data_IF_679430569148
#
_entry.id   IF_679430569148
#
_cell.length_a   1.000
_cell.length_b   1.000
_cell.length_c   1.000
_cell.angle_alpha   90.00
_cell.angle_beta   90.00
_cell.angle_gamma   90.00
#
_symmetry.space_group_name_H-M   'P 1'
#
loop_
_entity.id
_entity.type
_entity.pdbx_description
1 polymer ?
#
# COMPACT_ATOMS: atom_id res chain seq x y z
N UNK A 1 10.19 -18.99 -22.04
CA UNK A 1 10.42 -18.16 -20.58
C UNK A 1 9.67 -17.18 -20.81
N UNK A 2 8.13 -17.14 -20.65
CA UNK A 2 7.43 -15.86 -20.41
C UNK A 2 6.69 -15.91 -19.84
N UNK A 3 6.19 -17.14 -18.81
CA UNK A 3 4.94 -16.85 -18.46
C UNK A 3 4.96 -16.17 -16.61
N UNK A 4 6.25 -16.58 -16.14
CA UNK A 4 6.83 -16.23 -14.84
C UNK A 4 7.14 -14.72 -14.80
N UNK A 5 8.01 -14.59 -16.06
CA UNK A 5 8.41 -12.87 -15.96
C UNK A 5 7.42 -11.97 -16.11
N UNK A 6 6.23 -12.54 -17.10
CA UNK A 6 4.48 -11.50 -16.91
C UNK A 6 4.40 -11.41 -15.52
N UNK A 7 3.77 -12.74 -14.86
CA UNK A 7 3.48 -12.99 -13.60
C UNK A 7 4.22 -11.74 -12.89
N UNK A 8 5.34 -11.65 -12.62
CA UNK A 8 6.35 -10.70 -11.96
C UNK A 8 5.98 -9.56 -12.21
N UNK A 9 5.77 -9.23 -13.38
CA UNK A 9 5.71 -7.54 -13.76
C UNK A 9 4.08 -6.75 -13.70
N UNK A 10 3.61 -7.85 -14.03
CA UNK A 10 2.06 -7.52 -13.49
C UNK A 10 1.62 -7.04 -11.85
N UNK A 11 2.51 -8.06 -11.40
CA UNK A 11 1.97 -7.89 -9.33
C UNK A 11 2.86 -6.50 -9.13
N UNK A 12 4.11 -6.04 -10.04
CA UNK A 12 4.61 -5.19 -9.62
C UNK A 12 4.17 -4.14 -10.07
N UNK A 13 3.68 -3.84 -10.97
CA UNK A 13 2.53 -2.78 -11.62
C UNK A 13 1.23 -2.21 -10.29
N UNK A 14 0.73 -3.70 -10.53
CA UNK A 14 -0.70 -3.89 -9.21
C UNK A 14 0.25 -2.73 -7.78
N UNK A 15 1.08 -2.65 -7.49
CA UNK A 15 1.22 -2.04 -6.53
C UNK A 15 1.50 -0.40 -6.83
N UNK A 16 0.86 -0.25 -7.80
CA UNK A 16 0.44 1.43 -7.78
C UNK A 16 -0.75 1.85 -6.81
N UNK A 17 -1.79 0.40 -6.72
CA UNK A 17 -2.85 0.43 -6.13
C UNK A 17 -2.97 1.04 -4.30
N UNK A 18 -1.63 0.53 -3.95
CA UNK A 18 -1.02 0.83 -2.63
C UNK A 18 -1.15 2.27 -1.87
N UNK A 19 -0.54 3.35 -3.01
CA UNK A 19 -0.97 4.53 -2.82
C UNK A 19 -2.58 5.06 -2.56
N UNK A 20 -3.37 4.86 -2.93
CA UNK A 20 -4.68 5.21 -2.75
C UNK A 20 -5.12 4.32 -1.54
N UNK A 21 -4.42 3.46 -1.44
CA UNK A 21 -4.81 2.66 0.46
C UNK A 21 -4.12 3.24 1.13
N UNK A 22 -3.16 3.38 1.39
CA UNK A 22 -2.53 4.53 2.62
C UNK A 22 -3.23 5.77 2.27
N UNK A 23 -3.21 6.70 1.45
CA UNK A 23 -4.25 7.41 1.70
C UNK A 23 -5.78 7.56 2.36
N UNK A 24 -6.00 6.10 2.02
CA UNK A 24 -7.35 6.09 2.60
C UNK A 24 -7.25 5.75 4.05
N UNK A 25 -6.55 5.08 4.65
CA UNK A 25 -6.03 4.78 6.05
C UNK A 25 -5.48 6.01 6.45
N UNK A 26 -4.45 6.83 6.40
CA UNK A 26 -4.41 8.67 6.32
C UNK A 26 -6.13 9.37 6.82
N UNK A 27 -6.66 9.22 5.75
CA UNK A 27 -8.09 9.87 5.48
C UNK A 27 -9.08 9.48 6.77
N UNK A 28 -9.24 7.97 6.41
CA UNK A 28 -9.80 7.19 7.29
C UNK A 28 -9.26 7.34 8.76
N UNK A 29 -8.39 7.47 9.07
CA UNK A 29 -7.78 7.83 10.67
C UNK A 29 -8.73 8.62 11.59
N UNK A 30 -9.25 9.43 10.86
CA UNK A 30 -10.61 10.14 11.81
C UNK A 30 -11.57 10.05 11.32
N UNK A 31 -11.84 8.65 11.14
CA UNK A 31 -13.30 7.99 11.25
C UNK A 31 -13.28 7.54 12.43
N UNK A 32 -14.45 7.11 12.59
CA UNK A 32 -15.11 6.51 14.02
C UNK A 32 -14.57 4.71 13.50
N UNK A 33 -14.87 4.56 12.15
CA UNK A 33 -13.86 2.75 11.54
C UNK A 33 -12.79 2.76 11.36
N UNK A 34 -11.96 3.85 11.88
CA UNK A 34 -10.38 3.89 11.73
C UNK A 34 -9.62 2.68 11.82
N UNK A 35 -9.91 1.93 12.42
CA UNK A 35 -9.30 0.61 13.12
C UNK A 35 -9.83 -0.30 11.99
N UNK A 36 -11.60 -0.51 11.86
CA UNK A 36 -12.10 -1.42 10.53
C UNK A 36 -11.29 -1.44 9.61
N UNK A 37 -10.98 -0.24 8.90
CA UNK A 37 -10.65 -0.02 7.84
C UNK A 37 -9.25 -0.30 7.95
N UNK A 38 -8.05 0.35 8.53
CA UNK A 38 -6.92 0.10 8.45
C UNK A 38 -6.60 -1.73 9.07
N UNK A 39 -7.42 -2.28 9.20
CA UNK A 39 -7.30 -3.56 9.61
C UNK A 39 -7.64 -4.59 7.92
N UNK A 40 -8.87 -3.99 7.77
CA UNK A 40 -9.00 -4.20 6.55
C UNK A 40 -8.09 -4.24 5.08
N UNK A 41 -7.84 -3.06 5.20
CA UNK A 41 -6.00 -2.89 4.58
C UNK A 41 -4.98 -3.42 4.56
N UNK A 42 -4.97 -3.56 5.87
CA UNK A 42 -3.68 -4.33 6.57
C UNK A 42 -3.69 -5.86 5.68
N UNK A 43 -4.60 -6.46 6.45
CA UNK A 43 -4.86 -7.92 5.91
C UNK A 43 -4.75 -7.77 4.02
N UNK A 44 -5.40 -7.57 3.33
CA UNK A 44 -5.30 -7.29 2.04
C UNK A 44 -3.83 -7.31 1.71
N UNK A 45 -2.90 -6.53 2.74
CA UNK A 45 -1.44 -5.96 1.82
C UNK A 45 -0.39 -6.99 2.63
N UNK A 46 -0.84 -8.33 3.51
CA UNK A 46 0.10 -9.03 3.59
C UNK A 46 0.00 -9.88 2.66
N UNK A 47 -1.77 -10.10 2.33
CA UNK A 47 -1.29 -10.93 1.26
C UNK A 47 -0.95 -10.86 0.11
N UNK A 48 -1.11 -9.30 -0.46
CA UNK A 48 -0.30 -8.51 -1.62
C UNK A 48 1.44 -8.56 -1.25
N UNK A 49 1.65 -8.42 -0.46
CA UNK A 49 3.04 -8.43 -0.47
C UNK A 49 3.29 -10.42 -0.67
N UNK A 50 2.99 -11.10 0.31
CA UNK A 50 2.85 -12.74 0.12
C UNK A 50 3.09 -12.75 -1.75
N UNK A 51 2.08 -12.40 -2.14
CA UNK A 51 2.05 -12.79 -3.83
C UNK A 51 3.00 -12.11 -4.51
N UNK A 52 3.69 -10.76 -4.08
CA UNK A 52 5.20 -10.44 -4.76
C UNK A 52 6.21 -10.88 -4.70
N UNK A 53 6.16 -11.88 -3.10
CA UNK A 53 7.42 -12.27 -2.48
C UNK A 53 7.63 -13.65 -3.19
N UNK A 54 6.25 -14.70 -3.39
CA UNK A 54 6.04 -15.59 -4.13
C UNK A 54 6.47 -15.36 -5.55
N UNK A 55 6.14 -14.66 -6.76
CA UNK A 55 6.11 -14.00 -7.51
C UNK A 55 7.90 -14.89 -7.95
N UNK A 56 8.72 -13.76 -7.11
CA UNK A 56 9.94 -13.46 -7.19
C UNK A 56 10.57 -14.85 -6.60
N UNK A 57 10.39 -15.74 -6.02
CA UNK A 57 11.19 -16.88 -5.61
C UNK A 57 10.75 -17.84 -6.45
N UNK A 58 9.23 -17.87 -7.08
CA UNK A 58 9.16 -18.85 -8.29
C UNK A 58 9.70 -18.57 -9.50
N UNK A 59 10.08 -17.35 -9.68
CA UNK A 59 11.54 -16.29 -10.71
C UNK A 59 12.90 -16.80 -10.43
N UNK A 60 13.06 -17.49 -9.00
CA UNK A 60 14.92 -17.89 -9.03
C UNK A 60 15.08 -16.98 -8.06
N UNK A 61 14.46 -15.57 -7.86
CA UNK A 61 15.04 -14.92 -6.67
C UNK A 61 15.17 -15.75 -5.25
N UNK A 62 16.29 -15.01 -4.39
CA UNK A 62 16.55 -16.01 -3.27
C UNK A 62 15.62 -14.95 -2.30
N UNK A 63 15.14 -15.49 -1.39
CA UNK A 63 14.27 -15.24 -0.34
C UNK A 63 14.10 -13.99 0.08
N UNK A 64 15.80 -13.83 0.73
CA UNK A 64 16.13 -12.23 0.90
C UNK A 64 15.99 -10.94 0.49
N UNK A 65 16.10 -11.56 -1.00
CA UNK A 65 15.15 -9.96 -2.28
C UNK A 65 14.10 -10.47 -2.33
N UNK A 66 13.52 -11.39 -2.49
CA UNK A 66 11.86 -11.18 -2.37
C UNK A 66 11.50 -10.45 -1.34
N UNK A 67 11.49 -10.90 0.18
CA UNK A 67 10.99 -10.38 1.07
C UNK A 67 11.39 -8.72 1.01
N UNK A 68 12.55 -8.27 0.73
CA UNK A 68 13.00 -6.78 0.44
C UNK A 68 12.40 -5.98 -0.86
N UNK A 69 12.06 -6.46 -1.50
CA UNK A 69 10.73 -5.84 -2.76
C UNK A 69 9.66 -5.83 -1.86
N UNK A 70 9.09 -7.29 -1.89
CA UNK A 70 7.95 -6.97 -0.74
C UNK A 70 7.53 -5.96 0.08
N UNK A 71 8.58 -5.86 0.85
CA UNK A 71 8.48 -4.97 1.99
C UNK A 71 8.82 -3.11 1.58
N UNK A 72 9.91 -3.22 0.30
CA UNK A 72 9.42 -1.93 -0.56
C UNK A 72 8.41 -1.16 -1.04
N UNK A 73 7.76 -2.33 -1.98
CA UNK A 73 6.48 -1.43 -2.19
C UNK A 73 5.36 -1.60 -1.25
N UNK A 74 5.26 -2.47 0.21
CA UNK A 74 4.42 -1.77 1.46
C UNK A 74 4.68 -0.31 2.00
N UNK A 75 5.94 0.23 1.57
CA UNK A 75 6.32 1.61 1.51
C UNK A 75 5.58 2.85 1.17
N UNK A 76 5.24 2.84 -0.37
CA UNK A 76 3.95 3.60 -0.84
C UNK A 76 2.68 3.40 -0.23
N UNK A 77 2.40 2.65 0.16
CA UNK A 77 1.45 2.82 1.53
C UNK A 77 1.79 3.88 2.45
N UNK A 78 2.86 3.25 2.90
CA UNK A 78 3.25 4.48 4.33
C UNK A 78 3.11 5.97 3.65
N UNK A 79 3.82 6.17 2.71
CA UNK A 79 4.00 7.57 2.44
C UNK A 79 2.20 8.07 1.92
N UNK A 80 1.80 7.55 1.26
CA UNK A 80 0.22 7.46 0.93
C UNK A 80 -0.57 8.22 2.46
N UNK A 81 -0.61 7.16 3.46
CA UNK A 81 -0.81 7.56 4.56
C UNK A 81 -0.56 8.76 5.20
N UNK A 82 0.79 9.06 5.11
CA UNK A 82 1.73 10.76 5.70
C UNK A 82 0.57 11.89 4.79
N UNK A 83 0.04 11.38 3.33
CA UNK A 83 0.15 12.27 2.59
C UNK A 83 -1.76 12.46 3.27
N UNK A 84 -2.18 11.65 3.33
CA UNK A 84 -3.85 11.57 3.61
C UNK A 84 -3.84 12.28 5.29
N UNK A 85 -3.01 11.93 5.96
CA UNK A 85 -3.42 12.59 7.12
C UNK A 85 -3.14 14.17 7.21
N UNK A 86 -1.67 14.19 6.50
CA UNK A 86 -1.58 16.09 6.18
C UNK A 86 -2.67 16.30 5.44
N UNK A 87 -3.35 15.70 4.15
CA UNK A 87 -4.36 16.50 4.03
C UNK A 87 -5.83 17.04 4.42
N UNK A 88 -6.25 15.85 5.53
CA UNK A 88 -7.31 16.61 6.41
C UNK A 88 -6.47 17.50 7.31
N UNK A 89 -5.45 17.58 7.52
CA UNK A 89 -5.18 18.58 8.72
C UNK A 89 -5.12 19.86 7.90
N UNK A 90 -4.63 19.84 6.87
CA UNK A 90 -4.92 21.00 6.05
C UNK A 90 -6.02 21.58 5.92
N UNK A 91 -7.24 20.58 5.27
CA UNK A 91 -8.23 21.05 5.40
C UNK A 91 -9.50 21.51 6.09
N UNK A 92 -8.93 20.99 7.40
CA UNK A 92 -9.54 21.30 8.80
C UNK A 92 -9.22 22.77 9.58
N UNK A 93 -7.79 23.29 8.68
CA UNK A 93 -7.05 24.58 9.47
C UNK A 93 -7.88 25.90 8.42
N UNK A 94 -8.28 25.22 7.18
CA UNK A 94 -8.56 26.20 6.36
C UNK A 94 -10.04 25.91 6.23
N UNK A 95 -10.99 25.14 6.80
CA UNK A 95 -12.59 25.39 7.10
C UNK A 95 -12.97 26.45 7.41
N UNK A 96 -12.26 27.32 8.57
CA UNK A 96 -13.08 28.68 9.00
C UNK A 96 -12.76 29.85 7.89
N UNK A 97 -12.18 29.66 6.51
CA UNK A 97 -12.02 30.71 5.07
C UNK A 97 -13.19 30.46 4.72
N UNK A 98 -13.44 28.92 4.86
CA UNK A 98 -14.46 28.51 3.64
C UNK A 98 -15.85 28.51 4.22
N UNK A 99 -16.02 28.83 4.86
CA UNK A 99 -17.56 29.17 5.61
C UNK A 99 -17.84 30.49 6.00
#
# INVERSE_FOLDING_TARGET
MSGIRLFFWKNIFDNIHNFPEGLAVGVGGFSKEALSLTFAIGIQNVLEGLAVAASLIAARYGVGYASRVAFLTGLVESFGAIVGVTMVNFSVAFLPYAL
#
